data_IF_112074982384
#
_entry.id   IF_112074982384
#
_cell.length_a   1.000
_cell.length_b   1.000
_cell.length_c   1.000
_cell.angle_alpha   90.00
_cell.angle_beta   90.00
_cell.angle_gamma   90.00
#
_symmetry.space_group_name_H-M   'P 1'
#
loop_
_entity.id
_entity.type
_entity.pdbx_description
1 polymer ?
#
# COMPACT_ATOMS: atom_id res chain seq x y z
N UNK A 1 3.03 -5.63 -23.79
CA UNK A 1 3.50 -6.98 -23.48
C UNK A 1 4.52 -6.79 -22.11
N UNK A 2 3.88 -7.26 -20.55
CA UNK A 2 5.11 -7.34 -19.83
C UNK A 2 5.85 -8.73 -19.54
N UNK A 3 7.30 -8.60 -19.35
CA UNK A 3 7.90 -9.81 -19.27
C UNK A 3 7.67 -10.63 -17.99
N UNK A 4 7.26 -11.54 -18.09
CA UNK A 4 6.49 -12.95 -17.54
C UNK A 4 7.77 -12.83 -16.05
N UNK A 5 9.03 -12.64 -16.13
CA UNK A 5 9.70 -12.23 -14.48
C UNK A 5 10.02 -10.88 -13.89
N UNK A 6 9.02 -10.52 -14.32
CA UNK A 6 9.10 -9.27 -13.55
C UNK A 6 9.03 -8.91 -11.84
N UNK A 7 7.98 -9.70 -11.85
CA UNK A 7 7.25 -9.69 -10.53
C UNK A 7 7.44 -10.95 -9.28
N UNK A 8 8.71 -11.80 -10.59
CA UNK A 8 9.02 -13.12 -9.56
C UNK A 8 10.17 -13.06 -8.91
N UNK A 9 9.79 -13.39 -7.38
CA UNK A 9 10.98 -13.12 -6.63
C UNK A 9 12.38 -14.16 -6.93
N UNK A 10 13.12 -13.54 -6.37
CA UNK A 10 14.71 -14.55 -6.26
C UNK A 10 14.41 -15.99 -5.90
N UNK A 11 14.63 -16.93 -6.19
CA UNK A 11 15.15 -18.00 -5.32
C UNK A 11 15.42 -17.73 -4.16
N UNK A 12 16.65 -17.21 -3.99
CA UNK A 12 17.29 -17.29 -2.67
C UNK A 12 16.28 -16.35 -2.05
N UNK A 13 15.96 -15.63 -2.74
CA UNK A 13 14.85 -14.91 -1.35
C UNK A 13 13.69 -15.46 -0.86
N UNK A 14 13.12 -16.46 -2.23
CA UNK A 14 12.00 -17.34 -1.57
C UNK A 14 12.45 -18.22 -0.50
N UNK A 15 13.71 -18.95 -0.80
CA UNK A 15 14.22 -19.64 0.47
C UNK A 15 14.00 -19.19 1.65
N UNK A 16 14.85 -17.66 1.42
CA UNK A 16 15.03 -17.25 3.33
C UNK A 16 13.82 -17.23 4.13
N UNK A 17 12.42 -16.90 3.09
CA UNK A 17 11.39 -16.20 3.89
C UNK A 17 10.59 -17.63 4.16
N UNK A 18 10.49 -18.89 2.96
CA UNK A 18 9.76 -20.08 3.68
C UNK A 18 10.53 -20.54 4.48
N UNK A 19 11.82 -20.53 4.69
CA UNK A 19 13.27 -21.19 5.63
C UNK A 19 12.64 -20.25 7.28
N UNK A 20 12.30 -19.77 7.22
CA UNK A 20 12.08 -18.47 8.68
C UNK A 20 10.72 -19.01 9.23
N UNK A 21 10.85 -19.45 10.70
CA UNK A 21 9.80 -19.65 11.61
C UNK A 21 9.33 -18.60 12.29
N UNK A 22 7.98 -17.84 11.41
CA UNK A 22 6.96 -17.31 12.28
C UNK A 22 6.48 -17.09 13.75
N UNK A 23 6.37 -16.12 14.38
CA UNK A 23 5.37 -15.93 15.01
C UNK A 23 6.21 -16.47 16.40
N UNK A 24 5.64 -16.17 17.45
CA UNK A 24 6.37 -16.67 18.93
C UNK A 24 4.79 -17.36 20.26
N UNK A 25 4.27 -18.34 20.07
CA UNK A 25 2.78 -18.49 20.89
C UNK A 25 3.65 -18.31 22.21
N UNK A 26 4.48 -19.06 22.43
CA UNK A 26 5.00 -19.44 24.14
C UNK A 26 6.16 -18.63 24.00
N UNK A 27 6.02 -18.10 25.64
CA UNK A 27 7.57 -17.47 25.43
C UNK A 27 7.74 -17.67 26.81
N UNK A 28 9.25 -18.12 27.25
CA UNK A 28 9.64 -19.10 28.55
C UNK A 28 11.17 -18.45 28.74
N UNK A 29 11.79 -17.34 29.49
CA UNK A 29 12.72 -17.21 30.09
C UNK A 29 12.97 -15.94 29.06
N UNK A 30 12.45 -15.56 28.23
CA UNK A 30 12.59 -14.10 27.40
C UNK A 30 13.01 -14.70 25.74
N UNK A 31 12.74 -16.36 25.95
CA UNK A 31 13.13 -17.06 24.66
C UNK A 31 11.75 -17.41 23.94
N UNK A 32 11.57 -17.56 22.95
CA UNK A 32 10.49 -18.00 21.89
C UNK A 32 10.64 -19.23 21.37
N UNK A 33 9.30 -19.81 21.64
CA UNK A 33 8.95 -21.44 21.05
C UNK A 33 8.19 -21.25 20.49
N UNK A 34 7.95 -22.27 19.04
CA UNK A 34 6.79 -22.72 18.17
C UNK A 34 6.36 -22.11 17.19
N UNK A 35 7.28 -21.07 17.29
CA UNK A 35 7.06 -20.24 15.37
C UNK A 35 6.93 -21.24 14.61
N UNK A 36 5.83 -20.63 13.20
CA UNK A 36 5.27 -21.39 12.41
C UNK A 36 5.89 -21.23 11.08
N UNK A 37 5.89 -21.95 9.62
CA UNK A 37 7.05 -22.07 8.36
C UNK A 37 5.24 -20.80 8.06
N UNK A 38 5.41 -19.96 7.30
CA UNK A 38 4.08 -19.64 6.56
C UNK A 38 4.73 -19.79 4.71
N UNK A 39 4.16 -20.22 4.30
CA UNK A 39 4.17 -19.61 2.59
C UNK A 39 3.81 -18.41 1.66
N UNK A 40 4.35 -18.19 1.29
CA UNK A 40 4.58 -16.77 0.55
C UNK A 40 4.55 -16.91 -1.43
N UNK A 41 3.63 -16.42 -1.78
CA UNK A 41 3.36 -16.78 -3.35
C UNK A 41 4.93 -16.09 -3.86
N UNK A 42 5.44 -16.92 -4.28
CA UNK A 42 6.97 -16.77 -5.79
C UNK A 42 6.54 -15.56 -6.90
N UNK A 43 5.56 -15.09 -6.56
CA UNK A 43 4.92 -14.11 -7.45
C UNK A 43 4.23 -12.80 -6.58
N UNK A 44 4.57 -11.61 -6.62
CA UNK A 44 4.02 -10.48 -6.23
C UNK A 44 2.43 -10.03 -6.52
N UNK A 45 1.96 -9.88 -6.00
CA UNK A 45 0.70 -9.64 -6.48
C UNK A 45 0.40 -8.07 -6.47
N UNK A 46 0.24 -7.38 -7.83
CA UNK A 46 -0.19 -6.13 -8.34
C UNK A 46 -1.58 -6.30 -7.96
N UNK A 47 -1.75 -4.82 -7.51
CA UNK A 47 -3.50 -4.61 -7.63
C UNK A 47 -4.24 -3.96 -8.74
N UNK A 48 -4.95 -5.03 -9.33
CA UNK A 48 -5.32 -4.61 -10.05
C UNK A 48 -5.85 -3.26 -10.85
N UNK A 49 -5.91 -2.51 -11.51
CA UNK A 49 -6.10 -1.12 -12.15
C UNK A 49 -5.25 -0.07 -11.86
N UNK A 50 -3.72 -0.59 -11.04
CA UNK A 50 -2.90 0.39 -11.09
C UNK A 50 -1.83 0.39 -11.99
N UNK A 51 -1.56 -0.37 -12.46
CA UNK A 51 -0.94 -0.54 -13.71
C UNK A 51 -1.86 -1.28 -15.22
N UNK A 52 -1.09 -0.07 -16.46
CA UNK A 52 -1.73 -0.34 -17.99
C UNK A 52 -3.26 -0.11 -17.73
N UNK A 53 -3.34 1.24 -16.97
CA UNK A 53 -4.92 1.51 -16.75
C UNK A 53 -4.58 3.38 -17.38
N UNK A 54 -5.08 3.72 -18.66
CA UNK A 54 -4.39 4.61 -19.38
C UNK A 54 -5.07 5.79 -18.53
N UNK A 55 -4.18 7.24 -18.05
CA UNK A 55 -4.62 8.00 -16.84
C UNK A 55 -4.81 9.47 -17.80
N UNK A 56 -6.55 9.65 -18.16
CA UNK A 56 -6.11 10.81 -18.46
C UNK A 56 -6.54 11.64 -17.67
N UNK A 57 -6.82 13.21 -17.80
CA UNK A 57 -7.06 14.52 -17.36
C UNK A 57 -7.21 14.72 -18.23
N UNK A 58 -8.81 16.18 -18.33
CA UNK A 58 -9.30 17.06 -19.30
C UNK A 58 -9.40 18.36 -18.20
N UNK A 59 -8.80 19.35 -18.90
CA UNK A 59 -8.81 20.58 -18.22
C UNK A 59 -8.99 21.89 -18.86
N UNK A 60 -9.10 23.11 -17.89
CA UNK A 60 -8.94 24.66 -18.90
C UNK A 60 -7.55 24.91 -18.26
N UNK A 61 -7.18 25.82 -19.23
CA UNK A 61 -5.81 26.66 -18.80
C UNK A 61 -6.34 27.85 -19.24
N UNK A 62 -6.50 29.13 -18.23
CA UNK A 62 -6.51 30.03 -18.71
C UNK A 62 -4.88 30.79 -18.12
N UNK A 63 -4.67 31.61 -19.29
CA UNK A 63 -3.20 32.57 -19.20
C UNK A 63 -3.63 34.06 -19.30
N UNK A 64 -3.65 35.01 -18.26
CA UNK A 64 -3.65 36.27 -18.16
C UNK A 64 -2.73 36.84 -18.04
N UNK A 65 -1.92 38.10 -18.83
CA UNK A 65 -0.65 39.08 -18.29
C UNK A 65 -1.49 40.09 -18.09
N UNK A 66 -0.86 40.25 -16.85
CA UNK A 66 -1.91 41.57 -15.80
C UNK A 66 -1.02 43.03 -16.13
N UNK A 67 -1.51 43.85 -16.47
CA UNK A 67 -0.69 45.20 -16.89
C UNK A 67 -0.04 45.74 -16.38
N UNK A 68 -0.34 45.67 -14.72
CA UNK A 68 0.10 46.39 -14.03
C UNK A 68 1.43 45.78 -12.99
N UNK A 69 1.63 44.67 -13.20
CA UNK A 69 2.72 43.80 -13.06
C UNK A 69 3.76 43.16 -13.72
N UNK A 70 3.73 43.29 -15.45
CA UNK A 70 3.59 42.49 -16.51
C UNK A 70 4.51 40.89 -16.16
N UNK A 71 3.35 40.51 -15.39
CA UNK A 71 3.77 38.99 -14.83
C UNK A 71 2.22 37.83 -16.28
N UNK A 72 2.82 36.86 -16.43
CA UNK A 72 2.21 35.84 -16.86
C UNK A 72 1.37 35.16 -15.65
N UNK A 73 0.06 35.19 -15.05
CA UNK A 73 -0.81 34.60 -14.13
C UNK A 73 -1.40 33.23 -15.28
N UNK A 74 -0.93 31.93 -14.72
CA UNK A 74 -1.69 31.00 -15.16
C UNK A 74 -2.27 30.11 -14.49
N UNK A 75 -3.62 29.86 -14.77
CA UNK A 75 -4.41 29.15 -13.75
C UNK A 75 -5.17 27.84 -15.04
N UNK A 76 -4.95 26.52 -13.74
CA UNK A 76 -4.90 25.30 -14.12
C UNK A 76 -6.33 25.21 -13.65
N UNK A 77 -7.14 24.55 -14.23
CA UNK A 77 -8.12 23.36 -13.86
C UNK A 77 -8.10 22.18 -14.17
N UNK A 78 -7.77 21.27 -13.95
CA UNK A 78 -7.74 19.80 -14.45
C UNK A 78 -8.98 18.83 -13.51
N UNK A 79 -10.12 18.12 -14.27
CA UNK A 79 -10.77 16.92 -13.59
C UNK A 79 -9.92 15.74 -14.66
N UNK A 80 -9.79 14.60 -13.42
CA UNK A 80 -9.87 13.56 -13.95
C UNK A 80 -11.00 12.23 -13.60
N UNK A 81 -11.14 11.56 -14.85
CA UNK A 81 -12.36 11.11 -15.32
C UNK A 81 -11.83 9.49 -14.84
N UNK A 82 -10.85 9.08 -15.48
CA UNK A 82 -9.92 7.77 -15.10
C UNK A 82 -9.60 7.75 -13.81
N UNK A 83 -10.04 8.27 -12.53
CA UNK A 83 -9.59 8.34 -10.99
C UNK A 83 -9.51 6.53 -10.75
N UNK A 84 -8.52 6.57 -9.70
CA UNK A 84 -8.12 5.73 -9.53
C UNK A 84 -8.94 5.14 -8.03
N UNK A 85 -9.91 4.81 -7.79
CA UNK A 85 -10.47 4.84 -6.78
C UNK A 85 -11.04 3.28 -6.30
N UNK A 86 -10.12 2.57 -5.43
CA UNK A 86 -10.39 1.08 -4.87
C UNK A 86 -9.59 0.88 -3.56
N UNK A 87 -10.40 0.50 -2.63
CA UNK A 87 -10.18 -0.15 -1.10
C UNK A 87 -9.78 -1.35 -1.62
N UNK A 88 -8.85 -1.83 -1.04
CA UNK A 88 -7.88 -3.36 -1.04
C UNK A 88 -8.11 -3.66 0.36
N UNK A 89 -8.51 -4.94 0.92
CA UNK A 89 -8.78 -5.85 1.72
C UNK A 89 -7.11 -5.53 1.94
N UNK A 90 -6.62 -5.76 3.28
CA UNK A 90 -5.21 -6.21 3.81
C UNK A 90 -5.13 -7.58 4.04
N UNK A 91 -4.42 -8.20 2.81
CA UNK A 91 -4.27 -9.53 2.60
C UNK A 91 -2.81 -9.64 3.66
N UNK A 92 -2.74 -10.78 4.69
CA UNK A 92 -2.18 -10.80 5.74
C UNK A 92 -1.73 -12.56 5.29
N UNK A 93 -0.29 -12.60 5.09
CA UNK A 93 0.37 -14.31 5.09
C UNK A 93 -0.55 -15.10 5.37
N UNK A 94 -1.25 -14.90 6.66
CA UNK A 94 -1.87 -15.73 7.08
C UNK A 94 -3.51 -15.30 7.65
N UNK A 95 -4.84 -16.33 7.37
CA UNK A 95 -5.58 -15.53 8.46
C UNK A 95 -5.72 -15.19 9.08
N UNK A 96 -6.35 -13.40 9.81
CA UNK A 96 -6.49 -13.12 10.96
C UNK A 96 -8.13 -13.52 11.37
N UNK A 97 -8.65 -14.07 10.56
CA UNK A 97 -10.72 -14.15 10.74
C UNK A 97 -10.61 -15.50 10.76
N UNK A 98 -12.29 -15.73 11.08
CA UNK A 98 -12.56 -16.95 10.93
C UNK A 98 -12.28 -18.48 11.41
N UNK A 99 -12.62 -19.94 11.10
CA UNK A 99 -12.19 -20.93 11.56
C UNK A 99 -10.65 -21.46 11.22
N UNK A 100 -9.67 -21.29 12.15
CA UNK A 100 -8.37 -21.12 11.78
C UNK A 100 -7.47 -19.66 11.81
N UNK A 101 -7.77 -18.68 12.53
CA UNK A 101 -7.06 -17.08 12.51
C UNK A 101 -5.63 -18.22 13.26
N UNK A 102 -4.75 -18.25 11.98
CA UNK A 102 -3.43 -18.68 12.62
C UNK A 102 -2.39 -16.97 12.89
N UNK A 103 -2.97 -16.26 12.56
CA UNK A 103 -2.41 -15.09 13.44
C UNK A 103 -2.73 -15.07 14.48
N UNK A 104 -3.23 -14.45 15.33
CA UNK A 104 -3.50 -15.25 16.23
C UNK A 104 -2.50 -15.86 17.17
N UNK A 105 -2.27 -17.07 16.40
CA UNK A 105 -1.32 -18.27 16.79
C UNK A 105 -0.20 -17.94 17.12
N UNK A 106 -0.03 -16.63 16.40
CA UNK A 106 1.86 -16.43 16.44
C UNK A 106 2.33 -15.18 18.46
N UNK A 107 0.72 -15.28 18.63
CA UNK A 107 0.82 -14.31 20.05
C UNK A 107 1.04 -15.11 20.35
N UNK A 108 1.37 -14.98 22.02
CA UNK A 108 1.27 -16.06 23.13
C UNK A 108 0.08 -15.39 24.03
N UNK A 109 -1.05 -16.22 24.31
CA UNK A 109 -2.30 -16.14 24.79
C UNK A 109 -2.20 -14.96 26.32
N UNK A 110 -1.11 -15.03 26.53
CA UNK A 110 -0.84 -13.57 28.40
C UNK A 110 -1.74 -12.65 27.74
N UNK A 111 -1.90 -11.78 29.00
CA UNK A 111 -2.35 -10.52 28.90
C UNK A 111 -1.38 -9.15 27.71
N UNK A 112 -0.02 -9.30 27.89
CA UNK A 112 1.03 -8.87 27.01
C UNK A 112 0.97 -9.61 25.44
N UNK A 113 0.60 -10.65 25.34
CA UNK A 113 0.79 -11.17 23.83
C UNK A 113 -0.81 -10.65 23.58
N UNK A 114 -1.79 -10.65 23.98
CA UNK A 114 -2.95 -9.89 23.16
C UNK A 114 -2.64 -8.60 23.11
N UNK A 115 -2.24 -7.94 24.44
CA UNK A 115 -1.85 -6.34 23.80
C UNK A 115 -1.23 -6.11 22.16
N UNK A 116 -0.56 -6.74 22.64
CA UNK A 116 0.71 -6.92 21.14
C UNK A 116 -0.03 -7.51 19.82
N UNK A 117 -0.63 -8.58 20.17
CA UNK A 117 -1.88 -8.88 18.99
C UNK A 117 -2.52 -7.79 18.47
N UNK A 118 -3.40 -6.71 19.07
CA UNK A 118 -4.07 -5.96 18.77
C UNK A 118 -3.42 -5.00 18.15
N UNK A 119 -2.60 -4.37 18.80
CA UNK A 119 -1.87 -3.72 18.19
C UNK A 119 -1.11 -3.83 17.13
N UNK A 120 -1.21 -5.36 16.71
CA UNK A 120 -0.60 -5.42 15.45
C UNK A 120 -1.23 -5.02 14.10
N UNK A 121 -2.73 -5.98 14.64
CA UNK A 121 -4.02 -5.79 13.99
C UNK A 121 -4.34 -4.74 14.14
N UNK A 122 -3.71 -3.51 14.85
CA UNK A 122 -4.24 -1.87 14.20
C UNK A 122 -3.76 -1.19 13.23
N UNK A 123 -1.83 -1.94 13.20
CA UNK A 123 -1.54 -1.06 12.39
C UNK A 123 -0.98 -1.61 11.04
N UNK A 124 -1.73 -3.31 10.99
CA UNK A 124 -1.26 -4.38 9.61
C UNK A 124 -2.85 -4.78 9.75
N UNK A 125 -4.02 -4.49 9.87
CA UNK A 125 -5.29 -4.98 9.65
C UNK A 125 -6.17 -3.69 8.90
N UNK A 126 -5.83 -2.62 8.79
CA UNK A 126 -6.36 -1.29 7.87
C UNK A 126 -6.27 -1.68 6.46
N UNK A 127 -7.32 -1.55 5.85
CA UNK A 127 -7.64 -1.84 4.05
C UNK A 127 -6.96 -0.92 3.89
N UNK A 128 -6.05 -0.80 3.14
CA UNK A 128 -5.51 0.05 1.85
C UNK A 128 -6.83 1.35 0.65
N UNK A 129 -6.52 2.34 1.21
CA UNK A 129 -7.84 3.30 0.09
C UNK A 129 -6.51 4.01 -0.61
N UNK A 130 -6.34 3.69 -2.12
CA UNK A 130 -6.37 3.75 -3.02
C UNK A 130 -7.01 4.76 -3.84
N UNK A 131 -6.74 6.20 -3.49
CA UNK A 131 -7.87 7.41 -3.99
C UNK A 131 -6.70 8.52 -5.08
N UNK A 132 -7.07 8.88 -5.85
CA UNK A 132 -6.59 10.02 -6.71
C UNK A 132 -7.50 11.29 -6.55
N UNK A 133 -6.93 12.32 -6.58
CA UNK A 133 -8.05 13.25 -6.46
C UNK A 133 -8.43 13.75 -8.02
N UNK A 134 -9.87 13.95 -7.60
CA UNK A 134 -10.36 14.17 -8.78
C UNK A 134 -10.12 15.58 -9.50
N UNK A 135 -10.25 16.26 -8.90
CA UNK A 135 -10.10 18.01 -9.14
C UNK A 135 -8.55 18.06 -8.68
N UNK A 136 -7.97 19.17 -9.62
CA UNK A 136 -7.06 19.90 -9.00
C UNK A 136 -6.73 21.68 -9.83
N UNK A 137 -6.44 22.38 -9.02
CA UNK A 137 -6.40 23.96 -9.28
C UNK A 137 -5.12 24.09 -9.10
N UNK A 138 -4.44 24.92 -9.77
CA UNK A 138 -3.21 25.37 -9.34
C UNK A 138 -3.04 27.02 -10.19
N UNK A 139 -2.65 27.64 -9.27
CA UNK A 139 -1.85 29.30 -9.74
C UNK A 139 -0.71 29.32 -9.98
N UNK A 140 -0.23 29.61 -11.35
CA UNK A 140 1.46 29.77 -11.06
C UNK A 140 1.65 31.17 -11.63
N UNK A 141 2.82 31.92 -11.37
CA UNK A 141 3.22 33.39 -11.26
C UNK A 141 4.68 33.81 -11.88
N UNK A 142 4.89 34.18 -13.04
CA UNK A 142 6.48 33.85 -13.67
C UNK A 142 6.44 35.46 -12.84
N UNK A 143 7.73 36.03 -12.56
CA UNK A 143 8.45 37.27 -12.67
C UNK A 143 9.34 37.49 -14.04
N UNK A 144 9.49 38.39 -14.56
CA UNK A 144 10.48 38.49 -15.59
C UNK A 144 11.30 39.38 -14.56
N UNK A 145 12.58 39.39 -14.56
CA UNK A 145 13.98 39.93 -13.96
C UNK A 145 14.29 41.30 -15.48
#
# INVERSE_FOLDING_TARGET
MRKPNQLRQSIAGQSVISGASYGCPTLVNGSCFGGQSVAFPDRLHVVPGTNFVPRMSNGAELQVILPIVNAPFRLYYAYNPLRLYKQIPQDLAVPNSGAGNKFQSFFPTSDAGLFTYQQAVQYYGANYLLREPRKTFRLTVSTTF
#
